data_IF_100741669246
#
_entry.id   IF_100741669246
#
_cell.length_a   1.000
_cell.length_b   1.000
_cell.length_c   1.000
_cell.angle_alpha   90.00
_cell.angle_beta   90.00
_cell.angle_gamma   90.00
#
_symmetry.space_group_name_H-M   'P 1'
#
loop_
_entity.id
_entity.type
_entity.pdbx_description
1 polymer ?
#
# COMPACT_ATOMS: atom_id res chain seq x y z
N UNK A 1 3.89 8.82 14.58
CA UNK A 1 4.12 8.63 13.35
C UNK A 1 3.02 8.08 12.26
N UNK A 2 3.23 8.57 10.90
CA UNK A 2 2.41 7.61 10.30
C UNK A 2 3.22 7.74 9.39
N UNK A 3 3.58 6.42 8.99
CA UNK A 3 4.76 5.72 7.42
C UNK A 3 3.45 5.74 6.54
N UNK A 4 4.22 6.33 5.19
CA UNK A 4 3.72 6.36 4.27
C UNK A 4 4.85 6.01 3.09
N UNK A 5 4.65 4.81 2.16
CA UNK A 5 5.14 4.24 1.10
C UNK A 5 4.55 4.72 -0.43
N UNK A 6 5.00 4.79 -1.32
CA UNK A 6 4.34 5.10 -2.49
C UNK A 6 5.15 4.38 -3.64
N UNK A 7 4.19 3.45 -4.25
CA UNK A 7 4.97 2.75 -5.08
C UNK A 7 4.06 2.59 -7.09
N UNK A 8 4.76 2.31 -7.82
CA UNK A 8 4.20 2.24 -9.09
C UNK A 8 4.02 0.84 -9.58
N UNK A 9 2.92 0.38 -10.00
CA UNK A 9 2.90 -0.98 -10.39
C UNK A 9 2.17 -1.19 -11.60
N UNK A 10 2.75 -1.17 -12.55
CA UNK A 10 1.82 -1.58 -13.78
C UNK A 10 0.61 -2.36 -14.19
N UNK A 11 0.84 -3.29 -13.32
CA UNK A 11 -0.18 -4.58 -13.36
C UNK A 11 -1.73 -3.99 -12.48
N UNK A 12 -1.24 -3.44 -11.96
CA UNK A 12 -2.95 -2.09 -11.01
C UNK A 12 -3.15 -1.40 -11.79
N UNK A 13 -2.99 -1.08 -13.38
CA UNK A 13 -3.52 -0.26 -13.82
C UNK A 13 -4.91 -0.36 -13.97
N UNK A 14 -6.08 0.15 -14.37
CA UNK A 14 -7.14 -0.10 -14.63
C UNK A 14 -8.05 1.65 -15.14
N UNK A 15 -9.17 0.85 -15.94
CA UNK A 15 -10.05 2.29 -16.79
C UNK A 15 -10.82 2.83 -15.61
N UNK A 16 -10.37 3.92 -15.12
CA UNK A 16 -10.96 5.25 -14.26
C UNK A 16 -12.74 5.51 -14.70
N UNK A 17 -12.87 4.93 -15.75
CA UNK A 17 -14.37 4.87 -16.54
C UNK A 17 -14.80 6.70 -16.56
N UNK A 18 -13.91 7.31 -17.11
CA UNK A 18 -13.60 8.45 -17.95
C UNK A 18 -13.61 9.70 -16.49
N UNK A 19 -12.68 9.05 -15.39
CA UNK A 19 -12.17 10.15 -14.37
C UNK A 19 -13.00 9.76 -13.27
N UNK A 20 -14.90 8.74 -12.99
CA UNK A 20 -15.43 8.20 -12.30
C UNK A 20 -14.85 8.09 -10.87
N UNK A 21 -13.58 6.89 -10.88
CA UNK A 21 -13.14 6.34 -10.55
C UNK A 21 -11.74 6.99 -9.96
N UNK A 22 -11.03 7.66 -9.11
CA UNK A 22 -10.45 8.61 -8.25
C UNK A 22 -9.37 7.15 -8.15
N UNK A 23 -9.63 6.38 -7.12
CA UNK A 23 -8.53 5.40 -6.53
C UNK A 23 -9.81 3.96 -5.93
N UNK A 24 -9.27 3.31 -5.94
CA UNK A 24 -9.14 1.83 -5.38
C UNK A 24 -8.64 1.94 -4.26
N UNK A 25 -9.55 1.30 -3.58
CA UNK A 25 -9.52 1.31 -1.87
C UNK A 25 -9.28 0.12 -1.37
N UNK A 26 -8.05 -1.06 -1.33
CA UNK A 26 -7.88 -2.16 -0.74
C UNK A 26 -7.97 -2.43 0.75
N UNK A 27 -8.96 -3.22 1.41
CA UNK A 27 -9.13 -3.23 2.84
C UNK A 27 -8.57 -4.59 3.34
N UNK A 28 -8.13 -5.73 2.09
CA UNK A 28 -6.96 -6.47 2.45
C UNK A 28 -5.71 -6.44 1.86
N UNK A 29 -4.44 -5.86 2.51
CA UNK A 29 -3.16 -4.81 1.72
C UNK A 29 -2.49 -6.72 1.62
N UNK A 30 -2.73 -8.01 2.36
CA UNK A 30 -1.83 -8.90 1.75
C UNK A 30 -1.80 -9.92 0.83
N UNK A 31 -3.09 -9.27 0.14
CA UNK A 31 -3.24 -10.06 -1.49
C UNK A 31 -1.97 -9.31 -2.27
N UNK A 32 -2.01 -7.99 -2.00
CA UNK A 32 -0.82 -7.03 -2.92
C UNK A 32 0.47 -7.12 -2.49
N UNK A 33 1.20 -7.26 -4.03
CA UNK A 33 2.74 -7.13 -3.37
C UNK A 33 3.23 -6.17 -3.04
N UNK A 34 3.95 -5.98 -1.99
CA UNK A 34 4.48 -4.80 -1.73
C UNK A 34 6.12 -4.86 -1.73
N UNK A 35 6.63 -4.04 -1.62
CA UNK A 35 8.33 -4.21 -1.40
C UNK A 35 8.79 -4.21 0.54
N UNK A 36 9.45 -5.33 0.21
CA UNK A 36 10.12 -5.86 1.68
C UNK A 36 10.80 -4.88 2.25
N UNK A 37 9.98 -3.65 3.10
CA UNK A 37 10.39 -3.07 3.79
C UNK A 37 11.58 -3.55 5.48
N UNK A 38 12.63 -3.16 5.49
CA UNK A 38 13.83 -3.89 6.43
C UNK A 38 14.37 -2.45 6.92
N UNK A 39 14.73 -2.26 8.15
CA UNK A 39 15.52 -1.62 8.75
C UNK A 39 16.67 -2.18 9.14
N UNK A 40 17.82 -1.71 8.38
CA UNK A 40 18.88 -2.77 8.80
C UNK A 40 19.39 -2.44 9.65
N UNK A 41 19.17 -1.54 11.15
CA UNK A 41 20.22 -1.00 12.27
C UNK A 41 18.71 -1.25 13.49
N UNK A 42 17.69 -1.95 13.30
CA UNK A 42 16.80 -2.40 14.16
C UNK A 42 17.21 -3.66 15.36
N UNK A 43 17.78 -3.33 16.27
CA UNK A 43 18.92 -3.56 17.79
C UNK A 43 17.44 -4.84 18.09
N UNK A 44 16.48 -4.25 18.47
CA UNK A 44 15.25 -5.00 18.96
C UNK A 44 13.77 -4.35 17.83
N UNK A 45 13.36 -5.10 16.99
CA UNK A 45 12.56 -4.88 16.41
C UNK A 45 11.20 -5.86 16.70
N UNK A 46 10.56 -5.19 17.53
CA UNK A 46 9.17 -6.34 17.81
C UNK A 46 8.34 -6.00 16.47
N UNK A 47 8.34 -6.40 15.68
CA UNK A 47 7.74 -6.72 14.29
C UNK A 47 6.51 -7.57 15.20
N UNK A 48 6.06 -6.77 16.33
CA UNK A 48 4.45 -7.34 16.66
C UNK A 48 3.79 -7.78 15.48
N UNK A 49 3.65 -8.52 15.59
CA UNK A 49 2.31 -9.54 14.22
C UNK A 49 1.58 -7.98 14.04
N UNK A 50 1.77 -7.48 12.43
CA UNK A 50 1.38 -6.59 12.07
C UNK A 50 -0.23 -6.95 11.84
N UNK A 51 -0.64 -6.51 13.14
CA UNK A 51 -2.36 -6.64 13.40
C UNK A 51 -2.50 -5.53 12.55
N UNK A 52 -3.29 -5.86 11.57
CA UNK A 52 -3.61 -4.33 10.51
C UNK A 52 -5.23 -4.15 10.60
N UNK A 53 -5.53 -3.87 11.74
CA UNK A 53 -7.02 -2.70 11.27
C UNK A 53 -7.24 -1.63 10.42
N UNK A 54 -5.63 -0.86 10.34
CA UNK A 54 -5.93 0.63 9.49
C UNK A 54 -5.26 0.73 8.64
N UNK A 55 -5.01 -0.40 7.87
CA UNK A 55 -4.04 0.56 6.73
C UNK A 55 -4.74 0.73 5.51
N UNK A 56 -4.57 2.00 4.79
CA UNK A 56 -4.90 2.84 3.87
C UNK A 56 -4.12 2.07 2.75
N UNK A 57 -4.69 1.21 2.10
CA UNK A 57 -4.12 1.04 0.50
C UNK A 57 -4.96 1.67 -0.50
N UNK A 58 -4.20 2.78 -1.07
CA UNK A 58 -5.00 3.49 -2.09
C UNK A 58 -4.10 3.19 -4.01
N UNK A 59 -5.05 2.44 -4.17
CA UNK A 59 -4.58 1.98 -5.94
C UNK A 59 -5.21 3.17 -6.94
N UNK A 60 -4.38 3.81 -7.83
CA UNK A 60 -4.71 4.57 -8.68
C UNK A 60 -4.82 4.46 -10.08
N UNK A 61 -5.67 4.73 -11.20
CA UNK A 61 -5.56 4.27 -12.61
C UNK A 61 -4.73 4.13 -13.28
N UNK A 62 -3.73 4.99 -12.93
CA UNK A 62 -2.23 4.97 -13.36
C UNK A 62 -1.45 4.01 -13.10
N UNK A 63 -1.29 3.19 -12.34
CA UNK A 63 -0.89 2.12 -11.34
C UNK A 63 -0.31 2.49 -10.28
N UNK A 64 -0.33 3.83 -9.70
CA UNK A 64 0.31 4.55 -8.71
C UNK A 64 -0.30 4.04 -6.98
N UNK A 65 0.44 3.15 -6.51
CA UNK A 65 -0.23 2.64 -5.12
C UNK A 65 0.40 3.20 -3.83
N UNK A 66 -0.75 4.19 -3.00
CA UNK A 66 -0.14 4.62 -1.64
C UNK A 66 -0.28 3.73 -0.65
N UNK A 67 0.52 3.61 -0.03
CA UNK A 67 -0.29 2.72 1.49
C UNK A 67 0.50 3.34 2.27
N UNK A 68 -0.37 3.47 3.65
CA UNK A 68 -0.74 4.40 4.75
C UNK A 68 -0.81 3.91 6.00
N UNK A 69 0.16 3.44 6.95
CA UNK A 69 0.23 3.25 8.26
C UNK A 69 -0.03 4.24 9.54
#
# INVERSE_FOLDING_TARGET
MTFREQWRDERLQYDDLGGQVRYLTLTEPDKLWKPDLFFSNEKEGHFHNIIMPNVLLRIHPNGDVLFSI
#
